data_IF_872275339652
#
_entry.id   IF_872275339652
#
_cell.length_a   1.000
_cell.length_b   1.000
_cell.length_c   1.000
_cell.angle_alpha   90.00
_cell.angle_beta   90.00
_cell.angle_gamma   90.00
#
_symmetry.space_group_name_H-M   'P 1'
#
loop_
_entity.id
_entity.type
_entity.pdbx_description
1 polymer ?
#
# COMPACT_ATOMS: atom_id res chain seq x y z
N UNK A 1 -38.39 43.73 -13.23
CA UNK A 1 -37.54 42.25 -13.86
C UNK A 1 -36.61 41.39 -13.33
N UNK A 2 -36.53 40.40 -12.36
CA UNK A 2 -35.87 39.87 -11.44
C UNK A 2 -34.77 38.88 -11.95
N UNK A 3 -33.72 38.97 -12.36
CA UNK A 3 -32.63 38.11 -13.26
C UNK A 3 -32.35 36.55 -12.51
N UNK A 4 -32.41 35.76 -12.45
CA UNK A 4 -32.23 34.41 -11.74
C UNK A 4 -30.75 34.69 -12.55
N UNK A 5 -29.85 34.42 -11.01
CA UNK A 5 -29.07 33.57 -11.35
C UNK A 5 -29.14 32.03 -11.28
N UNK A 6 -28.76 31.26 -12.22
CA UNK A 6 -28.16 29.73 -12.39
C UNK A 6 -27.19 29.64 -11.49
N UNK A 7 -27.04 28.72 -10.40
CA UNK A 7 -26.02 28.41 -10.01
C UNK A 7 -25.64 27.00 -10.15
N UNK A 8 -24.66 26.51 -11.15
CA UNK A 8 -24.75 25.48 -11.92
C UNK A 8 -23.86 24.65 -10.43
N UNK A 9 -24.54 23.67 -9.93
CA UNK A 9 -23.91 22.69 -9.28
C UNK A 9 -22.96 21.87 -10.13
N UNK A 10 -21.98 21.97 -9.92
CA UNK A 10 -21.20 20.73 -10.45
C UNK A 10 -21.05 19.45 -9.90
N UNK A 11 -22.25 18.42 -9.93
CA UNK A 11 -21.73 17.20 -9.30
C UNK A 11 -20.59 16.54 -9.93
N UNK A 12 -19.55 16.37 -8.99
CA UNK A 12 -19.10 14.90 -9.41
C UNK A 12 -19.36 14.11 -8.82
N UNK A 13 -19.87 13.23 -9.65
CA UNK A 13 -20.18 11.52 -9.13
C UNK A 13 -19.20 11.37 -8.50
N UNK A 14 -20.17 10.66 -7.46
CA UNK A 14 -19.67 10.36 -6.12
C UNK A 14 -19.07 8.81 -6.69
N UNK A 15 -17.75 8.45 -7.09
CA UNK A 15 -17.56 7.06 -7.43
C UNK A 15 -17.80 6.94 -6.10
N UNK A 16 -18.99 5.50 -5.97
CA UNK A 16 -18.66 4.87 -4.61
C UNK A 16 -17.45 4.26 -3.75
N UNK A 17 -16.82 5.03 -2.41
CA UNK A 17 -16.04 5.36 -1.80
C UNK A 17 -16.26 3.64 -1.77
N UNK A 18 -15.61 2.75 -2.51
CA UNK A 18 -15.23 1.85 -1.91
C UNK A 18 -14.71 1.69 -0.60
N UNK A 19 -14.83 0.83 0.52
CA UNK A 19 -13.92 1.53 1.95
C UNK A 19 -12.45 0.67 1.50
N UNK A 20 -11.51 1.53 1.73
CA UNK A 20 -9.68 1.71 1.28
C UNK A 20 -9.43 0.51 1.78
N UNK A 21 -8.66 -0.33 1.55
CA UNK A 21 -7.35 -1.21 2.02
C UNK A 21 -6.53 -1.14 2.66
N UNK A 22 -5.73 0.23 2.85
CA UNK A 22 -4.86 0.21 3.27
C UNK A 22 -5.26 1.70 3.79
N UNK A 23 -5.09 2.30 5.72
CA UNK A 23 -5.64 3.09 6.18
C UNK A 23 -4.74 4.35 5.47
N UNK A 24 -3.19 4.08 5.99
CA UNK A 24 -1.81 5.50 5.74
C UNK A 24 -1.03 4.74 5.56
N UNK A 25 0.10 5.37 5.23
CA UNK A 25 1.34 5.37 4.84
C UNK A 25 2.34 5.99 5.48
N UNK A 26 3.63 5.91 5.87
CA UNK A 26 4.43 6.67 6.77
C UNK A 26 6.08 6.65 6.39
N UNK A 27 6.47 7.53 5.91
CA UNK A 27 8.31 7.10 5.88
C UNK A 27 8.23 7.39 7.27
N UNK A 28 10.12 5.97 7.31
CA UNK A 28 10.49 6.75 8.37
C UNK A 28 11.66 6.50 8.25
N UNK A 29 13.01 6.92 8.97
CA UNK A 29 14.24 6.14 8.61
C UNK A 29 14.58 5.10 9.79
N UNK A 30 15.70 4.44 9.22
CA UNK A 30 16.51 3.40 9.85
C UNK A 30 17.80 3.36 9.63
N UNK A 31 18.54 2.48 10.64
CA UNK A 31 19.96 2.56 10.20
C UNK A 31 20.61 2.26 8.89
N UNK A 32 20.03 1.73 8.30
CA UNK A 32 19.76 0.77 6.47
C UNK A 32 19.05 1.91 5.48
N UNK A 33 18.54 2.46 5.85
CA UNK A 33 17.91 3.01 5.50
C UNK A 33 16.69 4.13 5.41
N UNK A 34 15.88 4.37 4.29
CA UNK A 34 14.39 5.07 4.53
C UNK A 34 13.50 3.69 4.33
N UNK A 35 12.58 3.62 5.26
CA UNK A 35 11.47 2.43 5.26
C UNK A 35 9.75 3.23 4.87
N UNK A 36 9.08 2.67 4.44
CA UNK A 36 7.54 3.01 4.14
C UNK A 36 7.05 2.14 4.93
N UNK A 37 6.78 2.60 5.69
CA UNK A 37 5.65 1.43 6.45
C UNK A 37 4.38 1.95 6.09
N UNK A 38 3.37 0.49 5.70
CA UNK A 38 2.34 0.75 5.40
C UNK A 38 1.48 0.24 6.29
N UNK A 39 -0.35 0.83 6.63
CA UNK A 39 -0.87 -0.11 7.56
C UNK A 39 -2.40 -0.02 7.21
N UNK A 40 -2.66 -1.27 6.81
CA UNK A 40 -4.09 -1.74 6.59
C UNK A 40 -5.12 -1.51 7.17
N UNK A 41 -6.27 -0.98 6.77
CA UNK A 41 -7.75 -0.61 7.45
C UNK A 41 -7.78 -2.72 8.16
N UNK A 42 -8.82 -2.81 8.63
CA UNK A 42 -9.81 -3.99 9.19
C UNK A 42 -9.92 -4.61 7.92
N UNK A 43 -10.60 -4.19 6.61
CA UNK A 43 -11.05 -4.48 5.42
C UNK A 43 -9.67 -4.93 4.83
N UNK A 44 -8.76 -4.06 4.47
CA UNK A 44 -7.73 -4.88 3.69
C UNK A 44 -6.61 -6.02 4.65
N UNK A 45 -6.97 -5.68 5.74
CA UNK A 45 -6.57 -7.42 6.49
C UNK A 45 -7.37 -9.10 6.27
N UNK A 46 -8.26 -8.56 5.70
CA UNK A 46 -9.42 -9.61 5.46
C UNK A 46 -9.87 -10.02 4.16
N UNK A 47 -9.65 -8.92 3.03
CA UNK A 47 -10.06 -8.53 1.65
C UNK A 47 -9.55 -10.20 0.85
N UNK A 48 -10.31 -11.02 0.23
CA UNK A 48 -9.71 -12.16 0.09
C UNK A 48 -10.34 -11.73 -1.34
N UNK A 49 -10.84 -11.06 -2.06
CA UNK A 49 -10.52 -11.27 -3.69
C UNK A 49 -9.50 -11.38 -4.33
N UNK A 50 -9.62 -11.59 -5.72
CA UNK A 50 -8.34 -12.02 -6.23
C UNK A 50 -7.79 -10.54 -6.54
N UNK A 51 -8.17 -9.59 -6.63
CA UNK A 51 -7.56 -7.94 -6.98
C UNK A 51 -7.36 -7.03 -5.96
N UNK A 52 -7.63 -7.75 -4.66
CA UNK A 52 -7.16 -6.84 -3.60
C UNK A 52 -5.72 -6.43 -3.66
N UNK A 53 -4.54 -7.56 -3.91
CA UNK A 53 -3.29 -6.95 -4.06
C UNK A 53 -2.95 -5.63 -4.71
N UNK A 54 -3.68 -5.53 -6.00
CA UNK A 54 -3.53 -4.31 -6.89
C UNK A 54 -4.44 -3.11 -6.80
N UNK A 55 -5.44 -3.69 -6.03
CA UNK A 55 -6.50 -2.14 -5.15
C UNK A 55 -5.44 -2.10 -4.69
N UNK A 56 -5.13 -2.19 -3.35
CA UNK A 56 -4.10 -1.81 -2.18
C UNK A 56 -2.86 -1.44 -2.77
N UNK A 57 -2.67 -1.88 -3.64
CA UNK A 57 -1.28 -1.34 -4.05
C UNK A 57 -1.67 -0.21 -4.83
N UNK A 58 -2.04 0.06 -5.01
CA UNK A 58 -2.56 1.38 -6.38
C UNK A 58 -2.96 2.55 -4.61
N UNK A 59 -3.78 2.10 -4.02
CA UNK A 59 -3.77 3.39 -3.29
C UNK A 59 -2.50 3.78 -2.41
N UNK A 60 -1.52 2.29 -2.04
CA UNK A 60 -0.06 3.01 -1.38
C UNK A 60 0.33 3.82 -2.42
N UNK A 61 0.49 3.39 -3.70
CA UNK A 61 1.54 4.43 -4.52
C UNK A 61 0.25 5.89 -4.85
N UNK A 62 -1.07 6.07 -4.19
CA UNK A 62 -1.74 7.17 -4.24
C UNK A 62 -0.99 8.17 -3.29
N UNK A 63 -1.26 7.11 -1.73
CA UNK A 63 -0.29 7.91 -0.84
C UNK A 63 1.17 7.95 -0.93
N UNK A 64 1.74 7.70 -1.71
CA UNK A 64 3.60 7.79 -1.38
C UNK A 64 3.84 7.33 -2.55
N UNK A 65 3.61 8.14 -4.24
CA UNK A 65 4.02 8.01 -4.88
C UNK A 65 5.88 7.21 -5.14
N UNK A 66 6.54 7.78 -4.29
CA UNK A 66 7.91 7.33 -4.45
C UNK A 66 7.81 5.90 -4.30
N UNK A 67 6.91 5.10 -4.01
CA UNK A 67 7.04 3.74 -3.58
C UNK A 67 7.44 2.97 -4.79
N UNK A 68 7.38 3.28 -6.20
CA UNK A 68 7.49 3.01 -7.22
C UNK A 68 8.73 2.42 -7.59
N UNK A 69 9.64 2.98 -6.60
CA UNK A 69 10.78 2.19 -6.79
C UNK A 69 11.11 0.66 -6.48
N UNK A 70 12.21 0.55 -7.63
CA UNK A 70 12.24 -1.12 -7.78
C UNK A 70 12.15 -1.93 -6.59
N UNK A 71 11.62 -3.30 -7.09
CA UNK A 71 11.70 -4.19 -5.56
C UNK A 71 10.59 -4.47 -4.75
N UNK A 72 9.77 -2.76 -4.52
CA UNK A 72 9.03 -1.92 -3.27
C UNK A 72 7.70 -2.99 -3.73
N UNK A 73 6.82 -3.00 -4.52
CA UNK A 73 5.97 -3.92 -5.16
C UNK A 73 6.23 -5.04 -4.89
N UNK A 74 7.19 -5.83 -5.02
CA UNK A 74 7.35 -7.01 -4.72
C UNK A 74 7.01 -7.49 -3.30
N UNK A 75 7.92 -6.59 -2.60
CA UNK A 75 7.87 -6.43 -1.41
C UNK A 75 6.16 -6.47 -0.46
N UNK A 76 5.76 -5.55 -1.19
CA UNK A 76 4.44 -5.25 -1.08
C UNK A 76 3.46 -6.41 -1.21
N UNK A 77 3.46 -7.31 -2.06
CA UNK A 77 2.89 -8.18 -2.74
C UNK A 77 3.08 -9.42 -1.46
N UNK A 78 4.67 -9.36 -1.51
CA UNK A 78 5.08 -10.81 -0.27
C UNK A 78 4.28 -10.61 1.25
N UNK A 79 4.41 -8.88 1.85
CA UNK A 79 3.63 -8.58 3.04
C UNK A 79 1.88 -8.99 2.65
N UNK A 80 1.18 -8.53 1.41
CA UNK A 80 -0.51 -8.96 1.35
C UNK A 80 -0.13 -10.22 1.36
N UNK A 81 0.10 -11.35 0.90
CA UNK A 81 -0.08 -12.79 0.58
C UNK A 81 0.35 -13.42 2.01
N UNK A 82 1.49 -12.62 2.89
CA UNK A 82 1.87 -13.27 4.32
C UNK A 82 0.81 -12.65 5.34
N UNK A 83 0.08 -11.81 5.00
CA UNK A 83 -0.77 -11.59 6.21
C UNK A 83 -1.49 -12.58 6.75
N UNK A 84 -2.27 -13.44 5.67
CA UNK A 84 -2.90 -14.37 6.16
C UNK A 84 -2.14 -15.37 7.24
N UNK A 85 -0.77 -15.65 7.32
CA UNK A 85 0.29 -16.43 7.96
C UNK A 85 0.45 -14.99 9.59
N UNK A 86 0.58 -13.93 9.47
CA UNK A 86 1.64 -12.64 10.38
C UNK A 86 -0.38 -11.91 10.21
N UNK A 87 -1.02 -12.08 10.92
CA UNK A 87 -2.04 -10.73 11.18
C UNK A 87 -1.91 -9.80 11.08
N UNK A 88 -1.28 -9.97 12.81
CA UNK A 88 -1.47 -9.01 13.90
C UNK A 88 -0.37 -8.26 13.09
N UNK A 89 0.48 -7.96 12.52
CA UNK A 89 1.79 -7.36 11.97
C UNK A 89 1.27 -5.39 11.96
N UNK A 90 1.93 -4.48 12.59
CA UNK A 90 1.27 -3.28 12.54
C UNK A 90 1.42 -2.62 11.24
N UNK A 91 2.56 -2.97 10.77
CA UNK A 91 2.98 -2.13 9.71
C UNK A 91 3.29 -3.00 8.35
N UNK A 92 3.33 -3.20 7.27
CA UNK A 92 4.13 -3.80 6.36
C UNK A 92 5.22 -2.87 5.84
N UNK A 93 6.26 -3.32 6.02
CA UNK A 93 7.32 -2.39 5.83
C UNK A 93 8.25 -2.71 4.47
N UNK A 94 8.18 -1.27 3.36
CA UNK A 94 8.68 -1.64 2.29
C UNK A 94 9.70 -0.83 2.11
N UNK A 95 11.20 -1.35 1.51
CA UNK A 95 12.50 -0.12 1.77
C UNK A 95 12.90 -0.04 0.02
N UNK A 96 13.46 0.88 -0.21
CA UNK A 96 13.76 1.28 -1.61
C UNK A 96 15.27 0.40 -1.65
N UNK A 97 15.59 0.66 -0.42
CA UNK A 97 17.32 0.04 -0.53
C UNK A 97 17.72 -1.11 -0.36
N UNK A 98 16.07 -1.74 -0.64
CA UNK A 98 16.39 -3.68 -0.78
C UNK A 98 16.67 -3.93 -2.12
N UNK A 99 17.55 -5.20 -2.09
CA UNK A 99 17.82 -5.48 -3.49
C UNK A 99 16.57 -5.88 -4.24
N UNK A 100 16.04 -6.02 -5.45
CA UNK A 100 15.09 -6.14 -6.06
C UNK A 100 15.55 -7.12 -6.80
N UNK A 101 14.38 -8.24 -6.15
CA UNK A 101 14.71 -10.10 -6.60
C UNK A 101 13.26 -10.50 -7.50
N UNK A 102 13.66 -11.80 -7.27
CA UNK A 102 12.62 -12.72 -8.06
C UNK A 102 11.17 -12.97 -6.55
N UNK A 103 10.14 -13.29 -7.18
CA UNK A 103 9.23 -14.01 -6.21
C UNK A 103 9.95 -14.77 -4.95
N UNK A 104 10.75 -15.81 -5.85
CA UNK A 104 10.78 -17.12 -4.95
C UNK A 104 12.28 -16.66 -3.60
N UNK A 105 13.16 -15.80 -4.15
CA UNK A 105 13.81 -14.98 -3.14
C UNK A 105 13.10 -13.90 -2.04
N UNK A 106 12.63 -13.39 -2.48
CA UNK A 106 11.51 -12.88 -1.57
C UNK A 106 10.71 -13.63 -0.50
N UNK A 107 10.17 -14.63 -0.97
CA UNK A 107 9.45 -15.36 -0.58
C UNK A 107 10.60 -16.02 0.55
N UNK A 108 11.78 -16.22 0.01
CA UNK A 108 12.40 -16.95 1.24
C UNK A 108 13.12 -16.06 2.11
N UNK A 109 13.54 -14.91 1.65
CA UNK A 109 13.68 -13.92 2.86
C UNK A 109 12.87 -13.26 3.32
N UNK A 110 11.81 -13.86 3.55
CA UNK A 110 10.79 -13.61 4.57
C UNK A 110 10.48 -11.98 3.97
N UNK A 111 10.44 -11.39 3.01
CA UNK A 111 10.18 -10.32 2.37
C UNK A 111 10.76 -9.11 2.47
N UNK A 112 12.11 -9.97 2.94
CA UNK A 112 12.86 -8.35 3.55
C UNK A 112 14.23 -9.16 2.81
N UNK A 113 14.79 -8.93 1.49
CA UNK A 113 15.89 -9.31 0.91
C UNK A 113 17.13 -8.26 0.96
N UNK A 114 18.27 -9.06 1.53
CA UNK A 114 18.99 -7.99 1.64
C UNK A 114 19.72 -7.66 2.84
N UNK A 115 18.78 -8.08 3.89
CA UNK A 115 19.03 -7.67 5.12
C UNK A 115 17.99 -7.82 6.62
N UNK A 116 18.07 -7.84 7.68
CA UNK A 116 17.21 -8.14 8.88
C UNK A 116 15.82 -7.25 8.32
N UNK A 117 14.38 -7.79 9.42
CA UNK A 117 13.86 -6.60 9.07
C UNK A 117 14.19 -5.40 10.07
N UNK A 118 13.07 -4.17 9.39
CA UNK A 118 13.54 -2.81 9.86
C UNK A 118 12.56 -2.09 10.22
#
# INVERSE_FOLDING_TARGET
MLTAALLAMNVVPAAAIEPALVDHVSWAATSLGRTLRVYPTSLGRTYEAPDGADIAWSEVVALAPDAQSPGMRMQFDCHWYGRVFIPNKTSWNLEPWRPAVDATLMTVSQCNPGGPEV
#
